data_IF_641629914038
#
_entry.id   IF_641629914038
#
_cell.length_a   1.000
_cell.length_b   1.000
_cell.length_c   1.000
_cell.angle_alpha   90.00
_cell.angle_beta   90.00
_cell.angle_gamma   90.00
#
_symmetry.space_group_name_H-M   'P 1'
#
loop_
_entity.id
_entity.type
_entity.pdbx_description
1 polymer ?
#
# COMPACT_ATOMS: atom_id res chain seq x y z
N UNK A 1 -31.99 -27.04 3.46
CA UNK A 1 -31.49 -26.99 2.45
C UNK A 1 -30.87 -25.19 1.82
N UNK A 2 -29.42 -25.31 1.76
CA UNK A 2 -28.97 -23.92 1.31
C UNK A 2 -29.51 -23.63 -0.26
N UNK A 3 -30.16 -22.34 -0.90
CA UNK A 3 -31.05 -21.93 -1.78
C UNK A 3 -29.66 -22.24 -2.42
N UNK A 4 -28.84 -22.54 -3.61
CA UNK A 4 -27.72 -22.40 -4.31
C UNK A 4 -28.53 -21.34 -5.59
N UNK A 5 -28.11 -19.94 -4.97
CA UNK A 5 -27.80 -19.30 -6.40
C UNK A 5 -27.14 -19.11 -7.58
N UNK A 6 -27.35 -19.24 -8.79
CA UNK A 6 -26.27 -19.49 -9.53
C UNK A 6 -25.57 -17.79 -9.93
N UNK A 7 -24.31 -17.26 -10.13
CA UNK A 7 -24.04 -15.93 -10.47
C UNK A 7 -23.13 -16.55 -11.28
N UNK A 8 -22.79 -15.52 -12.58
CA UNK A 8 -21.72 -15.26 -13.27
C UNK A 8 -20.77 -14.20 -13.03
N UNK A 9 -19.29 -14.84 -13.39
CA UNK A 9 -18.53 -13.50 -13.04
C UNK A 9 -17.78 -13.35 -13.76
N UNK A 10 -17.09 -12.41 -14.60
CA UNK A 10 -16.14 -12.42 -15.42
C UNK A 10 -14.46 -12.55 -14.33
N UNK A 11 -14.05 -13.21 -15.15
CA UNK A 11 -12.58 -13.45 -14.34
C UNK A 11 -11.72 -13.30 -15.84
N UNK A 12 -10.55 -12.58 -15.18
CA UNK A 12 -8.91 -12.62 -16.34
C UNK A 12 -8.81 -13.82 -16.76
N UNK A 13 -7.84 -14.26 -18.14
CA UNK A 13 -7.92 -15.86 -18.05
C UNK A 13 -6.87 -16.42 -17.39
N UNK A 14 -5.92 -15.36 -16.79
CA UNK A 14 -4.73 -16.44 -16.21
C UNK A 14 -5.69 -16.32 -14.76
N UNK A 15 -6.29 -15.94 -14.41
CA UNK A 15 -6.65 -16.04 -12.90
C UNK A 15 -8.27 -17.30 -12.99
N UNK A 16 -8.86 -17.43 -14.40
CA UNK A 16 -9.67 -17.91 -14.41
C UNK A 16 -9.04 -19.71 -15.02
N UNK A 17 -7.68 -19.76 -15.22
CA UNK A 17 -7.17 -20.97 -15.66
C UNK A 17 -6.29 -21.41 -13.98
N UNK A 18 -5.77 -20.63 -13.55
CA UNK A 18 -5.35 -20.75 -12.02
C UNK A 18 -6.50 -21.68 -11.18
N UNK A 19 -7.58 -21.02 -11.28
CA UNK A 19 -8.76 -21.44 -10.05
C UNK A 19 -9.49 -23.01 -10.87
N UNK A 20 -9.12 -23.40 -12.27
CA UNK A 20 -9.36 -24.02 -12.48
C UNK A 20 -8.00 -25.29 -12.25
N UNK A 21 -6.88 -25.24 -12.54
CA UNK A 21 -5.92 -26.38 -11.90
C UNK A 21 -5.84 -26.43 -10.79
N UNK A 22 -6.56 -25.53 -9.76
CA UNK A 22 -6.08 -25.21 -8.11
C UNK A 22 -7.34 -26.99 -8.08
N UNK A 23 -8.88 -26.08 -8.54
CA UNK A 23 -10.12 -26.77 -8.04
C UNK A 23 -9.38 -28.53 -8.63
N UNK A 24 -9.22 -28.51 -9.41
CA UNK A 24 -8.29 -29.99 -10.18
C UNK A 24 -7.30 -30.96 -9.21
N UNK A 25 -7.04 -29.61 -8.31
CA UNK A 25 -5.82 -30.15 -7.59
C UNK A 25 -6.61 -30.93 -5.96
N UNK A 26 -6.95 -29.85 -6.18
CA UNK A 26 -8.20 -29.71 -4.67
C UNK A 26 -9.18 -30.82 -4.73
N UNK A 27 -9.56 -31.93 -5.59
CA UNK A 27 -10.58 -32.16 -5.58
C UNK A 27 -11.64 -31.51 -5.41
N UNK A 28 -12.18 -30.32 -5.54
CA UNK A 28 -13.47 -29.78 -5.36
C UNK A 28 -13.68 -28.84 -6.30
N UNK A 29 -14.49 -28.31 -6.49
CA UNK A 29 -15.34 -27.49 -7.79
C UNK A 29 -14.90 -26.25 -7.49
N UNK A 30 -14.81 -25.82 -8.64
CA UNK A 30 -14.52 -24.22 -8.58
C UNK A 30 -15.42 -23.28 -7.93
N UNK A 31 -16.71 -23.41 -7.76
CA UNK A 31 -17.88 -22.69 -6.90
C UNK A 31 -17.56 -22.68 -5.22
N UNK A 32 -17.30 -23.76 -5.00
CA UNK A 32 -17.28 -23.87 -3.91
C UNK A 32 -15.79 -23.34 -3.07
N UNK A 33 -14.57 -23.31 -3.94
CA UNK A 33 -13.54 -22.46 -3.71
C UNK A 33 -13.63 -20.85 -3.81
N UNK A 34 -14.22 -20.55 -4.88
CA UNK A 34 -15.48 -18.90 -4.80
C UNK A 34 -15.81 -18.73 -3.66
N UNK A 35 -16.76 -20.12 -3.63
CA UNK A 35 -17.31 -19.09 -2.39
C UNK A 35 -16.51 -19.28 -0.94
N UNK A 36 -16.02 -19.81 -0.48
CA UNK A 36 -14.68 -20.09 0.42
C UNK A 36 -13.68 -18.58 0.34
N UNK A 37 -13.56 -18.14 -0.64
CA UNK A 37 -12.83 -16.57 -1.34
C UNK A 37 -13.34 -16.14 -1.05
N UNK A 38 -14.80 -15.97 -1.25
CA UNK A 38 -15.91 -14.67 -0.91
C UNK A 38 -16.46 -14.50 0.68
N UNK A 39 -16.35 -15.37 1.47
CA UNK A 39 -16.32 -15.51 2.43
C UNK A 39 -14.99 -14.85 3.08
N UNK A 40 -14.34 -15.22 3.08
CA UNK A 40 -12.83 -14.75 3.63
C UNK A 40 -12.71 -13.43 3.19
N UNK A 41 -12.80 -12.88 2.16
CA UNK A 41 -13.02 -11.12 1.84
C UNK A 41 -13.86 -10.77 2.59
N UNK A 42 -15.44 -10.96 2.71
CA UNK A 42 -16.05 -10.60 3.80
C UNK A 42 -15.57 -10.28 4.84
N UNK A 43 -15.19 -11.42 5.61
CA UNK A 43 -15.20 -11.85 7.04
C UNK A 43 -13.68 -10.87 7.61
N UNK A 44 -12.93 -10.60 6.31
CA UNK A 44 -11.31 -10.28 6.92
C UNK A 44 -10.95 -9.09 5.95
N UNK A 45 -11.84 -7.96 5.47
CA UNK A 45 -11.24 -6.97 3.93
C UNK A 45 -9.94 -6.36 4.34
N UNK A 46 -10.06 -6.11 6.17
CA UNK A 46 -8.51 -5.69 6.57
C UNK A 46 -7.29 -6.29 6.07
N UNK A 47 -7.72 -7.66 6.19
CA UNK A 47 -6.33 -8.68 5.84
C UNK A 47 -6.37 -8.39 4.40
N UNK A 48 -6.89 -8.35 4.18
CA UNK A 48 -6.71 -8.52 2.32
C UNK A 48 -6.91 -7.38 1.85
N UNK A 49 -6.91 -6.03 2.42
CA UNK A 49 -6.34 -4.52 2.13
C UNK A 49 -4.92 -4.34 2.46
N UNK A 50 -4.06 -5.00 3.53
CA UNK A 50 -3.28 -4.92 4.21
C UNK A 50 -1.99 -5.73 3.05
N UNK A 51 -2.72 -6.94 2.29
CA UNK A 51 -2.10 -7.58 1.02
C UNK A 51 -2.21 -6.48 -0.11
N UNK A 52 -2.84 -6.22 -0.46
CA UNK A 52 -2.96 -4.92 -1.56
C UNK A 52 -2.09 -4.04 -1.44
N UNK A 53 -2.44 -3.20 -0.55
CA UNK A 53 -1.41 -2.45 0.05
C UNK A 53 -0.16 -2.69 0.39
N UNK A 54 0.60 -3.93 0.57
CA UNK A 54 1.89 -4.34 -0.11
C UNK A 54 2.92 -4.26 -1.37
N UNK A 55 1.61 -4.08 -2.08
CA UNK A 55 2.61 -3.98 -3.55
C UNK A 55 2.26 -2.47 -3.86
N UNK A 56 1.71 -1.24 -2.65
CA UNK A 56 2.09 -0.03 -2.71
C UNK A 56 3.19 0.78 -1.32
N UNK A 57 3.89 1.93 -1.66
CA UNK A 57 4.76 1.75 -0.67
C UNK A 57 4.56 1.89 0.79
N UNK A 58 4.89 0.61 1.43
CA UNK A 58 5.02 0.78 2.94
C UNK A 58 5.97 1.07 3.92
N UNK A 59 6.20 2.34 3.04
CA UNK A 59 7.92 3.19 3.78
C UNK A 59 7.72 3.45 5.36
N UNK A 60 6.55 4.09 5.67
CA UNK A 60 6.25 4.38 6.66
C UNK A 60 5.08 4.39 7.75
N UNK A 61 4.78 2.82 8.15
CA UNK A 61 3.73 2.56 8.59
C UNK A 61 3.79 2.65 10.16
N UNK A 62 2.82 3.83 10.75
CA UNK A 62 2.80 3.82 12.51
C UNK A 62 1.55 3.01 12.89
N UNK A 63 2.31 2.19 13.89
CA UNK A 63 2.05 1.40 14.80
C UNK A 63 2.00 1.64 16.23
N UNK A 64 0.63 1.45 17.02
CA UNK A 64 1.04 2.68 18.12
C UNK A 64 0.92 0.57 19.10
N UNK A 65 2.18 1.12 20.18
CA UNK A 65 2.29 0.07 21.15
C UNK A 65 1.47 0.12 22.19
N UNK A 66 1.16 -1.23 22.41
CA UNK A 66 0.02 -1.22 23.90
C UNK A 66 0.72 -0.92 25.27
N UNK A 67 1.85 -1.52 25.31
CA UNK A 67 2.42 -1.72 26.32
C UNK A 67 3.20 0.05 27.10
N UNK A 68 3.29 0.88 25.62
CA UNK A 68 3.87 2.05 25.88
C UNK A 68 3.42 3.19 25.66
N UNK A 69 2.20 2.80 24.86
CA UNK A 69 1.20 4.27 24.47
C UNK A 69 1.95 4.97 23.18
N UNK A 70 3.07 4.37 22.54
CA UNK A 70 4.03 5.30 21.22
C UNK A 70 3.25 4.58 20.45
N UNK A 71 3.35 5.87 19.06
CA UNK A 71 3.28 5.38 17.87
C UNK A 71 5.02 5.64 17.22
N UNK A 72 5.16 4.10 16.63
CA UNK A 72 6.25 3.46 16.44
C UNK A 72 6.00 3.45 14.56
N UNK A 73 7.53 3.72 13.62
CA UNK A 73 7.23 3.42 12.37
C UNK A 73 8.29 2.58 12.42
N UNK A 74 8.15 1.09 11.10
CA UNK A 74 9.22 0.50 10.67
C UNK A 74 9.26 0.92 9.84
N UNK A 75 10.78 1.72 9.51
CA UNK A 75 11.42 1.51 8.51
C UNK A 75 11.64 0.75 7.23
N UNK A 76 11.94 0.92 6.22
CA UNK A 76 11.87 0.18 5.12
C UNK A 76 13.52 -0.92 5.08
N UNK A 77 13.98 -0.74 6.35
CA UNK A 77 15.07 -2.06 6.67
C UNK A 77 14.93 -2.20 7.71
N UNK A 78 13.65 -2.19 8.65
CA UNK A 78 13.16 -3.30 9.79
C UNK A 78 13.50 -2.71 11.17
N UNK A 79 14.00 -1.54 10.98
CA UNK A 79 14.10 -0.94 11.90
C UNK A 79 13.11 0.14 11.98
N UNK A 80 12.96 -0.33 13.95
CA UNK A 80 12.03 0.37 14.61
C UNK A 80 12.37 1.87 15.28
N UNK A 81 11.26 2.87 14.88
CA UNK A 81 11.31 4.06 15.51
C UNK A 81 10.94 4.48 16.55
N UNK A 82 10.80 5.36 17.15
CA UNK A 82 9.68 5.45 18.79
C UNK A 82 9.17 7.44 18.16
N UNK A 83 7.79 7.37 17.91
CA UNK A 83 7.33 8.89 17.63
C UNK A 83 7.30 9.71 18.90
N UNK A 84 7.19 9.51 20.15
CA UNK A 84 7.13 9.69 21.55
C UNK A 84 7.12 11.21 21.34
N UNK A 85 8.36 11.96 21.06
CA UNK A 85 8.86 13.15 20.85
C UNK A 85 8.01 14.09 20.38
N UNK A 86 7.86 13.70 18.84
CA UNK A 86 7.50 14.36 17.77
C UNK A 86 6.94 13.58 16.75
N UNK A 87 5.55 13.52 16.59
CA UNK A 87 4.60 12.77 15.76
C UNK A 87 4.54 12.90 14.69
N UNK A 88 5.32 13.99 14.26
CA UNK A 88 5.26 14.16 11.84
C UNK A 88 7.06 14.79 11.80
N UNK A 89 7.65 14.56 12.96
CA UNK A 89 9.41 14.51 11.97
C UNK A 89 9.97 13.46 12.56
N UNK A 90 10.54 12.89 11.17
CA UNK A 90 11.82 11.84 11.59
C UNK A 90 13.06 13.02 11.25
N UNK A 91 13.64 12.63 12.36
CA UNK A 91 15.26 13.39 12.10
C UNK A 91 15.75 13.02 11.09
N UNK A 92 15.89 12.55 9.74
CA UNK A 92 16.67 12.22 8.87
C UNK A 92 17.76 12.93 8.41
N UNK A 93 18.99 13.09 8.61
CA UNK A 93 19.60 14.01 8.06
C UNK A 93 19.68 13.55 6.69
N UNK A 94 18.87 14.61 5.78
CA UNK A 94 19.34 14.33 4.38
C UNK A 94 20.69 14.88 4.17
N UNK A 95 21.40 14.71 3.58
CA UNK A 95 22.89 15.63 3.29
C UNK A 95 22.10 16.20 2.06
N UNK A 96 21.58 17.78 2.71
CA UNK A 96 21.38 18.66 1.79
C UNK A 96 22.77 19.20 1.77
N UNK A 97 23.59 19.03 0.69
CA UNK A 97 24.57 19.41 -0.43
C UNK A 97 23.52 21.10 -0.05
N UNK A 98 24.37 22.27 1.06
CA UNK A 98 24.32 23.34 1.03
C UNK A 98 25.16 24.26 -0.38
N UNK A 99 24.36 24.35 -1.40
CA UNK A 99 24.40 25.37 -2.77
C UNK A 99 24.43 26.27 -2.19
N UNK A 100 26.10 27.08 -1.75
CA UNK A 100 26.22 28.63 -1.90
C UNK A 100 25.32 28.96 -3.23
N UNK A 101 24.51 29.81 -3.58
CA UNK A 101 23.96 30.56 -4.35
C UNK A 101 24.90 32.10 -4.21
N UNK A 102 25.58 32.17 -4.31
CA UNK A 102 26.61 33.23 -4.98
C UNK A 102 25.72 33.76 -5.76
N UNK A 103 25.01 34.91 -5.81
CA UNK A 103 24.31 35.82 -6.19
C UNK A 103 25.25 36.57 -7.34
N UNK A 104 25.78 36.34 -8.57
CA UNK A 104 25.98 37.25 -9.23
C UNK A 104 25.23 37.89 -10.69
N UNK A 105 24.88 39.19 -10.54
CA UNK A 105 24.05 39.13 -11.62
C UNK A 105 24.83 39.15 -12.52
N UNK A 106 23.68 38.16 -13.66
CA UNK A 106 24.48 38.39 -15.25
C UNK A 106 22.71 38.60 -15.89
N UNK A 107 22.91 39.96 -16.23
CA UNK A 107 21.68 40.84 -17.05
C UNK A 107 21.63 40.27 -18.36
N UNK A 108 20.78 38.81 -18.91
CA UNK A 108 20.26 38.65 -20.09
C UNK A 108 18.62 38.43 -20.47
N UNK A 109 18.05 39.38 -21.13
CA UNK A 109 16.89 39.58 -21.49
C UNK A 109 16.48 38.11 -21.83
N UNK A 110 15.31 37.72 -21.73
CA UNK A 110 14.09 37.52 -22.69
C UNK A 110 12.83 36.96 -21.67
N UNK A 111 11.63 37.73 -21.50
CA UNK A 111 11.09 37.70 -21.45
C UNK A 111 9.66 36.76 -21.72
N UNK A 112 8.55 36.12 -20.39
CA UNK A 112 7.84 35.27 -20.40
C UNK A 112 7.02 36.20 -19.32
N UNK A 113 5.94 36.54 -19.59
CA UNK A 113 4.91 37.02 -18.43
C UNK A 113 3.78 35.60 -18.32
N UNK A 114 3.87 35.21 -16.76
CA UNK A 114 2.71 34.72 -16.50
C UNK A 114 1.31 35.07 -16.17
N UNK A 115 0.45 34.53 -16.69
CA UNK A 115 -1.10 35.20 -16.55
C UNK A 115 -1.39 34.66 -15.24
N UNK A 116 -2.16 35.05 -14.41
CA UNK A 116 -2.68 34.84 -12.94
C UNK A 116 -3.89 34.13 -13.47
N UNK A 117 -4.70 33.35 -13.17
CA UNK A 117 -5.77 32.05 -13.05
C UNK A 117 -7.02 33.46 -12.59
#
# INVERSE_FOLDING_TARGET
MQDKQKVTLYLPPRLHRQLKIRAAVELDSMSAMVERAVVFYLGHPEVVEQVEEESYGKTHQVYNCPECHSSLVIGGGGEVVSLKEQPNILAEELPVEKVREEVEAHTCSQGEKLVPC
#
